data_IF_375221453844
#
_entry.id   IF_375221453844
#
_cell.length_a   1.000
_cell.length_b   1.000
_cell.length_c   1.000
_cell.angle_alpha   90.00
_cell.angle_beta   90.00
_cell.angle_gamma   90.00
#
_symmetry.space_group_name_H-M   'P 1'
#
loop_
_entity.id
_entity.type
_entity.pdbx_description
1 polymer ?
#
# COMPACT_ATOMS: atom_id res chain seq x y z
N UNK A 1 -21.51 -16.39 -8.84
CA UNK A 1 -20.75 -15.81 -7.93
C UNK A 1 -20.72 -14.23 -8.27
N UNK A 2 -21.54 -13.87 -7.08
CA UNK A 2 -21.44 -12.07 -7.14
C UNK A 2 -19.95 -11.87 -6.55
N UNK A 3 -19.66 -10.86 -7.20
CA UNK A 3 -18.16 -10.15 -6.77
C UNK A 3 -18.63 -8.44 -6.42
N UNK A 4 -18.63 -8.06 -5.29
CA UNK A 4 -18.72 -7.12 -4.96
C UNK A 4 -17.11 -6.36 -4.79
N UNK A 5 -17.04 -5.47 -5.95
CA UNK A 5 -16.10 -4.63 -6.09
C UNK A 5 -15.97 -3.52 -5.45
N UNK A 6 -15.74 -2.97 -3.87
CA UNK A 6 -15.94 -1.64 -4.08
C UNK A 6 -14.57 -0.72 -4.31
N UNK A 7 -14.81 0.08 -5.16
CA UNK A 7 -13.88 0.20 -6.21
C UNK A 7 -13.94 2.07 -4.90
N UNK A 8 -13.48 2.92 -4.38
CA UNK A 8 -12.86 3.97 -3.77
C UNK A 8 -12.43 3.63 -2.49
N UNK A 9 -11.20 4.47 -2.32
CA UNK A 9 -10.40 4.33 -1.00
C UNK A 9 -10.28 3.43 -0.12
N UNK A 10 -8.84 2.90 -0.37
CA UNK A 10 -8.12 1.99 1.12
C UNK A 10 -8.17 0.69 1.33
N UNK A 11 -9.63 0.52 0.71
CA UNK A 11 -10.27 -1.04 1.63
C UNK A 11 -10.66 -1.58 -0.46
N UNK A 12 -10.31 -2.96 -0.27
CA UNK A 12 -10.47 -3.87 -1.42
C UNK A 12 -11.13 -5.07 -0.55
N UNK A 13 -12.55 -4.72 -0.35
CA UNK A 13 -13.20 -6.27 0.28
C UNK A 13 -13.56 -6.73 -0.68
N UNK A 14 -13.31 -7.98 -1.35
CA UNK A 14 -13.43 -9.52 -1.98
C UNK A 14 -14.59 -9.97 -1.25
N UNK A 15 -15.65 -10.34 -1.58
CA UNK A 15 -16.47 -11.07 -1.38
C UNK A 15 -16.79 -12.39 -2.37
N UNK A 16 -16.49 -13.26 -1.56
CA UNK A 16 -16.90 -14.80 -2.32
C UNK A 16 -17.66 -15.57 -1.95
N UNK A 17 -18.29 -15.52 -2.86
CA UNK A 17 -19.68 -16.53 -2.64
C UNK A 17 -19.50 -17.94 -3.29
N UNK A 18 -19.25 -18.71 -2.73
CA UNK A 18 -19.41 -20.16 -3.15
C UNK A 18 -21.21 -20.56 -3.81
N UNK A 19 -20.70 -20.78 -5.56
CA UNK A 19 -21.72 -21.29 -6.10
C UNK A 19 -21.12 -22.05 -7.14
N UNK A 20 -21.15 -23.10 -6.78
CA UNK A 20 -21.03 -24.15 -7.77
C UNK A 20 -21.75 -24.38 -8.91
N UNK A 21 -21.34 -23.55 -9.98
CA UNK A 21 -21.74 -23.77 -11.63
C UNK A 21 -21.07 -23.40 -12.11
N UNK A 22 -20.19 -24.65 -12.82
CA UNK A 22 -19.13 -24.25 -13.52
C UNK A 22 -20.01 -23.98 -15.06
N UNK A 23 -19.95 -22.84 -16.01
CA UNK A 23 -19.98 -22.40 -17.19
C UNK A 23 -18.92 -22.33 -17.20
N UNK A 24 -18.51 -22.56 -17.85
CA UNK A 24 -17.05 -22.22 -18.83
C UNK A 24 -17.45 -20.77 -19.30
N UNK A 25 -17.34 -19.84 -19.40
CA UNK A 25 -17.27 -18.63 -20.10
C UNK A 25 -15.65 -18.29 -20.57
N UNK A 26 -15.46 -18.94 -21.79
CA UNK A 26 -13.89 -18.36 -22.55
C UNK A 26 -13.79 -16.78 -21.71
N UNK A 27 -12.48 -17.43 -21.42
CA UNK A 27 -12.06 -16.12 -20.55
C UNK A 27 -11.20 -15.13 -22.27
N UNK A 28 -11.79 -14.64 -22.20
CA UNK A 28 -11.64 -13.64 -23.41
C UNK A 28 -10.11 -12.67 -23.16
N UNK A 29 -9.08 -12.75 -23.88
CA UNK A 29 -7.54 -12.25 -22.69
C UNK A 29 -8.21 -10.53 -22.97
N UNK A 30 -8.66 -10.17 -21.74
CA UNK A 30 -8.65 -8.63 -21.43
C UNK A 30 -7.49 -8.14 -21.24
N UNK A 31 -7.13 -7.09 -22.40
CA UNK A 31 -6.04 -6.42 -22.61
C UNK A 31 -6.11 -5.00 -21.39
N UNK A 32 -4.83 -4.51 -20.46
CA UNK A 32 -4.89 -3.82 -19.75
C UNK A 32 -5.69 -1.84 -20.28
N UNK A 33 -5.13 -2.04 -21.82
CA UNK A 33 -6.04 -1.33 -22.67
C UNK A 33 -7.45 -1.00 -22.43
N UNK A 34 -7.65 -1.72 -22.50
CA UNK A 34 -9.20 -2.18 -22.27
C UNK A 34 -10.38 -1.85 -21.16
N UNK A 35 -9.34 -1.59 -19.91
CA UNK A 35 -10.08 -0.53 -18.97
C UNK A 35 -9.19 0.35 -18.84
N UNK A 36 -8.69 1.28 -20.02
CA UNK A 36 -8.36 2.79 -19.77
C UNK A 36 -9.43 3.79 -19.67
N UNK A 37 -9.42 4.62 -19.11
CA UNK A 37 -10.34 5.85 -19.31
C UNK A 37 -9.74 7.24 -18.99
N UNK A 38 -10.58 8.07 -19.42
CA UNK A 38 -9.80 9.53 -18.87
C UNK A 38 -10.24 10.07 -17.52
N UNK A 39 -10.02 9.73 -16.78
CA UNK A 39 -10.03 10.05 -14.98
C UNK A 39 -9.71 11.60 -14.71
N UNK A 40 -11.14 12.60 -14.25
CA UNK A 40 -10.58 13.73 -13.86
C UNK A 40 -10.02 13.76 -12.81
N UNK A 41 -9.07 14.58 -12.53
CA UNK A 41 -7.90 14.36 -11.63
C UNK A 41 -8.72 14.86 -10.07
N UNK A 42 -9.89 15.77 -10.11
CA UNK A 42 -10.59 16.69 -9.50
C UNK A 42 -11.51 15.46 -8.73
N UNK A 43 -11.72 14.00 -9.41
CA UNK A 43 -12.54 13.24 -9.00
C UNK A 43 -11.59 12.01 -8.16
N UNK A 44 -10.56 12.46 -7.96
CA UNK A 44 -10.01 11.76 -7.11
C UNK A 44 -9.68 11.90 -5.82
N UNK A 45 -10.21 11.30 -4.88
CA UNK A 45 -10.61 12.08 -3.46
C UNK A 45 -8.91 11.86 -2.77
N UNK A 46 -8.78 12.96 -1.90
CA UNK A 46 -7.44 13.20 -1.24
C UNK A 46 -7.20 12.80 0.31
N UNK A 47 -8.69 12.92 0.38
CA UNK A 47 -8.60 12.47 2.38
C UNK A 47 -9.99 11.23 2.27
N UNK A 48 -9.55 10.78 3.08
CA UNK A 48 -10.71 9.05 3.26
C UNK A 48 -11.99 9.91 3.82
N UNK A 49 -13.41 9.25 3.92
CA UNK A 49 -14.14 9.40 4.21
C UNK A 49 -14.51 9.99 5.68
N UNK A 50 -15.41 10.76 6.49
CA UNK A 50 -14.96 10.86 7.78
C UNK A 50 -16.82 10.78 7.97
N UNK A 51 -17.44 9.79 9.30
CA UNK A 51 -16.48 8.63 9.46
C UNK A 51 -16.58 7.80 8.50
N UNK A 52 -15.74 6.70 8.44
CA UNK A 52 -14.84 5.94 7.32
C UNK A 52 -15.93 4.96 6.38
N UNK A 53 -16.71 4.53 7.28
CA UNK A 53 -18.36 3.55 7.09
C UNK A 53 -19.30 4.47 6.25
N UNK A 54 -19.13 6.07 5.76
CA UNK A 54 -19.82 6.83 4.90
C UNK A 54 -19.39 6.63 3.77
N UNK A 55 -18.39 5.95 2.83
CA UNK A 55 -17.37 5.92 1.95
C UNK A 55 -19.04 5.39 0.79
N UNK A 56 -18.78 5.85 -0.11
CA UNK A 56 -19.72 5.77 -1.23
C UNK A 56 -19.66 3.64 -1.47
N UNK A 57 -20.71 2.92 -1.88
CA UNK A 57 -20.48 1.53 -2.12
C UNK A 57 -21.06 1.67 -3.56
N UNK A 58 -20.64 0.94 -4.18
CA UNK A 58 -20.98 0.24 -5.58
C UNK A 58 -21.19 -0.80 -6.04
N UNK A 59 -22.74 -1.45 -5.65
CA UNK A 59 -23.19 -2.91 -5.85
C UNK A 59 -23.16 -2.95 -7.13
N UNK A 60 -22.39 -4.08 -7.76
CA UNK A 60 -22.70 -4.95 -9.21
C UNK A 60 -23.61 -6.06 -9.22
N UNK A 61 -24.47 -6.22 -10.04
CA UNK A 61 -25.12 -7.23 -9.96
C UNK A 61 -24.88 -8.34 -11.42
N UNK A 62 -24.43 -9.50 -11.06
CA UNK A 62 -23.94 -10.15 -12.39
C UNK A 62 -25.03 -10.98 -13.09
N UNK A 63 -26.35 -11.26 -12.16
CA UNK A 63 -27.85 -11.40 -12.86
C UNK A 63 -28.65 -10.39 -13.88
N UNK A 64 -28.10 -9.51 -14.10
CA UNK A 64 -29.16 -8.54 -14.77
C UNK A 64 -28.90 -7.20 -14.76
N UNK A 65 -26.74 -7.21 -14.36
CA UNK A 65 -25.86 -5.98 -14.96
C UNK A 65 -26.42 -4.96 -14.22
N UNK A 66 -27.32 -4.77 -13.43
CA UNK A 66 -27.57 -4.08 -12.69
C UNK A 66 -26.47 -3.09 -11.63
N UNK A 67 -26.87 -1.76 -11.63
CA UNK A 67 -25.52 -0.77 -10.67
C UNK A 67 -26.34 -0.29 -9.53
N UNK A 68 -26.17 -0.26 -8.24
CA UNK A 68 -26.71 0.28 -7.53
C UNK A 68 -25.85 0.79 -6.54
N UNK A 69 -26.00 2.49 -6.21
CA UNK A 69 -25.43 3.27 -5.49
C UNK A 69 -25.86 3.15 -3.91
N UNK A 70 -24.77 3.00 -2.89
CA UNK A 70 -25.10 2.60 -1.27
C UNK A 70 -24.09 3.70 -1.07
N UNK A 71 -24.17 3.54 0.16
CA UNK A 71 -23.14 3.70 1.39
C UNK A 71 -22.20 2.42 2.28
N UNK A 72 -20.84 2.69 2.25
CA UNK A 72 -20.78 1.18 2.98
C UNK A 72 -20.60 0.61 4.37
N UNK A 73 -21.58 1.70 5.07
CA UNK A 73 -22.36 0.69 5.91
C UNK A 73 -23.32 -0.05 6.08
N UNK A 74 -23.81 -0.14 4.27
CA UNK A 74 -25.44 -1.01 4.26
C UNK A 74 -24.62 -1.98 3.77
N UNK A 75 -23.47 -2.51 3.77
CA UNK A 75 -22.57 -3.67 3.43
C UNK A 75 -23.28 -4.71 3.98
N UNK A 76 -23.73 -4.91 5.47
CA UNK A 76 -24.31 -6.26 5.91
C UNK A 76 -25.30 -6.53 5.20
N UNK A 77 -26.36 -5.69 4.71
CA UNK A 77 -27.62 -6.02 4.15
C UNK A 77 -27.08 -7.24 2.69
N UNK A 78 -25.90 -7.07 2.07
CA UNK A 78 -25.82 -7.79 1.08
C UNK A 78 -25.14 -9.17 1.49
N UNK A 79 -24.48 -9.64 2.81
CA UNK A 79 -23.83 -10.79 3.59
C UNK A 79 -24.97 -11.98 3.69
N UNK A 80 -24.93 -12.87 3.71
CA UNK A 80 -25.65 -14.24 3.83
C UNK A 80 -24.61 -14.95 4.58
N UNK A 81 -25.78 -15.95 5.84
CA UNK A 81 -24.74 -17.59 6.61
C UNK A 81 -24.22 -18.20 5.55
N UNK A 82 -22.76 -18.22 5.45
CA UNK A 82 -22.03 -18.90 4.82
C UNK A 82 -21.31 -18.33 3.92
N UNK A 83 -21.01 -16.85 3.40
CA UNK A 83 -20.28 -15.92 2.65
C UNK A 83 -19.17 -15.91 3.62
N UNK A 84 -17.86 -16.08 2.65
CA UNK A 84 -16.74 -15.23 3.49
C UNK A 84 -16.22 -13.97 3.04
N UNK A 85 -15.75 -13.46 3.91
CA UNK A 85 -15.06 -11.64 4.01
C UNK A 85 -13.73 -11.89 3.95
N UNK A 86 -12.59 -11.53 3.37
CA UNK A 86 -11.48 -11.59 3.29
C UNK A 86 -11.57 -9.98 3.40
N UNK A 87 -10.22 -9.85 4.65
CA UNK A 87 -10.26 -8.42 5.09
C UNK A 87 -8.79 -8.29 5.15
N UNK A 88 -7.85 -7.36 4.97
CA UNK A 88 -6.01 -7.22 5.02
C UNK A 88 -6.42 -6.61 6.22
N UNK A 89 -5.30 -7.24 7.16
CA UNK A 89 -5.24 -7.14 8.86
C UNK A 89 -3.43 -6.38 8.65
N UNK A 90 -2.75 -5.76 7.66
CA UNK A 90 -1.71 -5.59 7.55
C UNK A 90 -1.77 -3.85 8.64
N UNK A 91 -0.92 -3.90 9.11
CA UNK A 91 -0.56 -2.52 9.65
C UNK A 91 0.81 -1.85 8.88
N UNK A 92 0.24 -1.10 8.14
CA UNK A 92 1.25 -0.16 7.17
C UNK A 92 2.07 0.68 7.78
N UNK A 93 3.61 0.23 7.86
CA UNK A 93 4.72 0.93 8.64
C UNK A 93 5.30 2.20 7.65
N UNK A 94 5.14 3.24 8.17
CA UNK A 94 6.29 4.69 7.68
C UNK A 94 7.54 4.61 7.14
N UNK A 95 6.97 3.08 6.18
CA UNK A 95 8.16 3.05 5.57
C UNK A 95 8.95 4.35 4.44
N UNK A 96 8.88 5.19 4.26
CA UNK A 96 9.08 6.15 3.53
C UNK A 96 9.88 6.84 4.06
N UNK A 97 11.15 6.92 4.34
CA UNK A 97 12.16 8.25 4.78
C UNK A 97 13.42 8.70 4.29
N UNK A 98 13.30 9.89 4.10
CA UNK A 98 13.95 10.77 3.32
C UNK A 98 15.09 11.48 4.48
N UNK A 99 16.45 10.75 3.81
CA UNK A 99 17.49 11.51 4.43
C UNK A 99 18.71 12.24 3.89
N UNK A 100 20.29 12.30 3.59
CA UNK A 100 21.06 13.38 3.28
C UNK A 100 22.46 12.31 3.17
N UNK A 101 22.80 11.75 1.81
CA UNK A 101 24.07 11.51 1.56
C UNK A 101 24.88 11.88 2.04
N UNK A 102 25.64 11.08 2.65
CA UNK A 102 27.29 11.63 3.42
C UNK A 102 28.23 10.58 1.99
N UNK A 103 29.49 12.18 1.71
CA UNK A 103 30.11 13.26 2.71
C UNK A 103 29.02 14.41 2.26
N UNK A 104 28.36 14.36 0.66
CA UNK A 104 27.62 14.85 -0.24
C UNK A 104 26.68 15.66 0.44
N UNK A 105 25.95 15.93 1.15
CA UNK A 105 24.63 16.09 1.38
C UNK A 105 23.77 16.09 0.96
N UNK A 106 23.51 15.38 -0.35
CA UNK A 106 22.29 15.60 -1.31
C UNK A 106 21.46 14.39 -0.97
N UNK A 107 20.21 14.92 -1.27
CA UNK A 107 18.68 14.44 -0.29
C UNK A 107 18.63 12.93 -1.03
N UNK A 108 18.23 12.62 -0.28
CA UNK A 108 17.94 10.77 -0.91
C UNK A 108 16.83 10.30 -0.37
N UNK A 109 15.85 9.34 -0.92
CA UNK A 109 14.54 8.64 -0.23
C UNK A 109 14.91 7.39 -0.47
N UNK A 110 14.25 6.66 0.39
CA UNK A 110 14.46 5.09 0.63
C UNK A 110 12.78 4.80 1.06
N UNK A 111 12.14 3.74 0.37
CA UNK A 111 11.21 2.97 0.44
C UNK A 111 11.50 1.62 1.52
N UNK A 112 11.32 1.46 2.25
CA UNK A 112 11.53 -0.13 2.82
C UNK A 112 10.41 -0.71 2.16
N UNK A 113 11.03 -2.03 1.66
CA UNK A 113 9.91 -3.17 1.11
C UNK A 113 9.62 -4.45 1.65
N UNK A 114 10.80 -5.33 2.26
CA UNK A 114 10.87 -5.92 2.94
C UNK A 114 12.19 -6.22 3.89
N UNK A 115 11.83 -6.88 5.20
CA UNK A 115 13.36 -7.59 6.05
C UNK A 115 13.44 -8.37 5.32
N UNK A 116 15.31 -8.80 5.36
CA UNK A 116 15.76 -9.14 4.73
C UNK A 116 16.27 -10.68 5.93
N UNK A 117 17.53 -9.85 6.98
CA UNK A 117 17.65 -10.52 7.67
C UNK A 117 18.16 -9.11 8.52
N UNK A 118 18.19 -9.54 9.87
CA UNK A 118 18.69 -8.54 10.98
C UNK A 118 17.99 -7.39 10.46
N UNK A 119 18.89 -6.07 10.65
CA UNK A 119 17.91 -4.83 10.17
C UNK A 119 18.85 -4.56 8.57
N UNK A 120 18.86 -5.33 7.74
CA UNK A 120 19.00 -5.48 6.41
C UNK A 120 17.59 -5.97 5.69
N UNK A 121 17.51 -4.75 4.77
CA UNK A 121 16.30 -4.41 4.13
C UNK A 121 16.08 -4.39 2.61
N UNK A 122 15.64 -4.96 2.37
CA UNK A 122 15.44 -4.37 0.70
C UNK A 122 14.53 -3.43 0.56
N UNK A 123 14.73 -2.05 -0.24
CA UNK A 123 14.64 -0.87 -0.28
C UNK A 123 14.23 -0.20 -1.50
N UNK A 124 13.70 0.37 -2.19
CA UNK A 124 13.79 1.63 -3.46
C UNK A 124 14.29 2.54 -2.62
N UNK A 125 15.12 3.01 -3.87
CA UNK A 125 15.92 4.07 -3.25
C UNK A 125 15.91 5.56 -4.43
N UNK A 126 15.28 6.45 -4.27
CA UNK A 126 15.29 7.83 -5.03
C UNK A 126 16.69 8.50 -4.89
N UNK A 127 17.63 9.33 -5.93
CA UNK A 127 17.95 8.91 -6.86
C UNK A 127 18.38 7.29 -6.90
N UNK A 128 17.77 6.32 -7.34
CA UNK A 128 18.60 5.23 -7.58
C UNK A 128 19.95 4.47 -8.24
N UNK A 129 19.98 5.36 -9.31
CA UNK A 129 21.38 5.36 -10.21
C UNK A 129 22.67 5.81 -8.95
N UNK A 130 22.33 6.86 -7.98
CA UNK A 130 23.40 7.62 -7.34
C UNK A 130 23.51 6.83 -5.76
N UNK A 131 23.12 5.82 -5.53
CA UNK A 131 22.69 4.79 -4.49
C UNK A 131 23.41 3.61 -4.71
N UNK A 132 24.77 4.09 -4.82
CA UNK A 132 25.53 2.60 -5.24
C UNK A 132 26.07 2.19 -3.77
N UNK A 133 26.58 0.90 -3.89
CA UNK A 133 26.77 0.21 -2.55
C UNK A 133 27.97 0.86 -1.83
N UNK A 134 28.07 0.68 -0.67
CA UNK A 134 28.93 1.85 0.22
C UNK A 134 28.39 3.09 0.64
N UNK A 135 27.27 3.67 -0.24
CA UNK A 135 26.50 4.79 -0.44
C UNK A 135 26.27 4.84 1.40
N UNK A 136 26.76 5.84 2.20
CA UNK A 136 26.19 5.82 3.70
C UNK A 136 24.90 6.98 3.14
N UNK A 137 23.82 7.13 4.53
CA UNK A 137 23.08 8.02 3.89
C UNK A 137 22.79 7.91 5.98
N UNK A 138 22.39 9.53 6.27
CA UNK A 138 21.76 9.59 7.56
C UNK A 138 20.63 10.55 7.58
N UNK A 139 19.93 9.83 8.83
CA UNK A 139 18.46 10.30 8.25
C UNK A 139 17.75 11.47 9.93
N UNK A 140 17.11 11.93 9.71
CA UNK A 140 16.54 13.51 10.71
C UNK A 140 17.78 13.69 11.50
N UNK A 141 18.02 13.47 12.40
CA UNK A 141 19.29 14.63 13.33
C UNK A 141 20.24 13.63 13.67
N UNK A 142 20.69 12.40 12.77
CA UNK A 142 21.60 11.71 12.43
C UNK A 142 21.78 10.03 13.33
N UNK A 143 20.47 10.04 14.16
CA UNK A 143 20.33 8.82 15.27
C UNK A 143 20.08 7.91 14.25
N UNK A 144 19.64 8.04 13.35
CA UNK A 144 19.36 6.34 12.12
C UNK A 144 19.95 6.98 11.11
N UNK A 145 21.38 5.91 10.78
CA UNK A 145 21.93 5.73 9.11
C UNK A 145 21.81 4.45 8.84
N UNK A 146 21.99 4.61 7.50
CA UNK A 146 22.00 3.51 6.40
C UNK A 146 23.36 3.06 5.54
N UNK A 147 23.46 2.10 5.01
CA UNK A 147 24.69 1.69 4.30
C UNK A 147 23.80 0.87 3.10
N UNK A 148 24.22 1.20 1.99
CA UNK A 148 23.52 0.60 0.74
C UNK A 148 24.69 -0.57 0.95
N UNK A 149 24.38 -1.80 0.60
CA UNK A 149 25.03 -2.94 0.77
C UNK A 149 24.98 -3.24 -0.86
N UNK A 150 24.06 -3.55 -1.27
CA UNK A 150 23.92 -4.53 -2.37
C UNK A 150 23.10 -3.71 -3.71
N UNK A 151 23.31 -3.32 -5.18
CA UNK A 151 22.13 -3.35 -5.90
C UNK A 151 21.64 -4.96 -6.39
N UNK A 152 20.07 -5.00 -6.39
CA UNK A 152 19.79 -5.70 -7.13
C UNK A 152 19.40 -5.73 -8.72
N UNK A 153 19.41 -6.77 -9.48
CA UNK A 153 19.20 -6.73 -11.08
C UNK A 153 17.77 -6.05 -11.47
N UNK A 154 16.83 -5.69 -10.07
CA UNK A 154 15.60 -4.80 -10.60
C UNK A 154 15.40 -3.46 -10.36
N UNK A 155 16.90 -3.12 -9.62
CA UNK A 155 17.37 -1.35 -9.90
C UNK A 155 16.75 -1.58 -7.97
N UNK A 156 16.60 -2.74 -7.01
CA UNK A 156 16.09 -2.38 -5.53
C UNK A 156 17.28 -2.51 -4.82
N UNK A 157 17.97 -2.16 -3.86
CA UNK A 157 18.47 -2.05 -2.67
C UNK A 157 18.68 -2.87 -1.86
N UNK A 158 19.83 -3.34 -1.40
CA UNK A 158 20.04 -3.85 0.07
C UNK A 158 20.59 -3.15 0.83
N UNK A 159 19.83 -2.87 1.72
CA UNK A 159 20.02 -1.47 2.85
C UNK A 159 20.59 -2.09 4.22
N UNK A 160 21.52 -1.64 4.75
CA UNK A 160 21.68 -2.05 6.45
C UNK A 160 21.35 -0.74 7.57
N UNK A 161 20.49 -1.22 8.37
CA UNK A 161 20.10 0.25 8.97
C UNK A 161 21.05 -0.10 10.38
N UNK A 162 20.70 1.25 11.40
CA UNK A 162 22.06 1.35 12.33
C UNK A 162 21.35 2.64 12.93
N UNK A 163 20.58 2.46 14.32
CA UNK A 163 19.88 2.94 15.03
C UNK A 163 20.62 2.83 16.66
N UNK A 164 19.86 4.01 17.60
CA UNK A 164 20.63 3.35 19.09
C UNK A 164 18.83 3.32 19.58
N UNK A 165 17.93 2.81 19.08
CA UNK A 165 16.88 2.73 19.71
C UNK A 165 16.46 0.71 19.90
N UNK A 166 15.78 0.49 20.57
CA UNK A 166 16.08 -1.46 20.76
C UNK A 166 15.08 -1.94 19.37
N UNK A 167 14.56 -0.62 18.04
CA UNK A 167 14.02 -1.39 17.19
C UNK A 167 13.98 -0.24 15.81
N UNK A 168 14.33 -0.68 14.36
CA UNK A 168 14.30 0.45 13.62
C UNK A 168 12.75 0.84 13.69
N UNK A 169 11.28 0.11 14.44
CA UNK A 169 10.19 0.75 13.89
C UNK A 169 9.77 1.93 15.16
N UNK A 170 10.59 2.07 15.63
CA UNK A 170 10.47 3.25 16.36
C UNK A 170 11.35 4.49 15.63
N UNK A 171 12.28 4.55 15.30
CA UNK A 171 12.81 5.40 13.90
C UNK A 171 12.58 5.49 12.77
N UNK A 172 11.26 4.79 12.49
CA UNK A 172 10.40 4.63 11.31
C UNK A 172 9.53 5.85 11.90
N UNK A 173 8.72 5.39 12.58
CA UNK A 173 7.72 6.05 13.50
C UNK A 173 8.22 7.71 13.73
N UNK A 174 9.81 8.03 13.97
CA UNK A 174 9.71 9.12 14.10
C UNK A 174 10.26 9.88 13.08
N UNK A 175 10.83 9.18 11.97
CA UNK A 175 11.34 10.12 11.09
C UNK A 175 10.98 9.41 9.52
N UNK A 176 9.87 8.35 9.20
CA UNK A 176 9.10 7.83 8.04
C UNK A 176 7.96 8.67 7.88
N UNK A 177 7.36 8.90 6.63
CA UNK A 177 5.91 8.89 6.36
C UNK A 177 5.34 7.88 5.41
N UNK A 178 4.06 7.62 5.63
CA UNK A 178 3.40 6.94 4.86
C UNK A 178 3.39 6.84 3.85
N UNK A 179 3.91 5.48 3.19
CA UNK A 179 3.64 5.64 1.73
C UNK A 179 2.51 5.94 0.67
N UNK A 180 2.45 7.06 0.83
CA UNK A 180 0.92 7.39 -0.16
C UNK A 180 1.29 6.98 -1.79
N UNK A 181 0.48 6.61 -2.28
CA UNK A 181 0.43 6.51 -3.92
C UNK A 181 0.53 8.20 -4.52
N UNK A 182 1.19 8.34 -5.47
CA UNK A 182 1.53 9.31 -6.18
C UNK A 182 0.29 10.55 -6.29
N UNK A 183 -0.79 9.53 -6.70
CA UNK A 183 -1.83 10.48 -7.10
C UNK A 183 -2.37 11.20 -5.63
N UNK A 184 -2.14 11.20 -4.32
CA UNK A 184 -2.53 11.74 -3.38
C UNK A 184 -1.36 12.52 -3.10
N UNK A 185 -1.85 13.75 -3.75
CA UNK A 185 -0.85 15.30 -2.83
C UNK A 185 -1.01 15.34 -1.41
N UNK A 186 -2.27 15.86 -1.17
CA UNK A 186 -2.32 16.38 0.63
C UNK A 186 -1.55 15.35 1.53
N UNK A 187 -1.11 16.00 2.08
CA UNK A 187 -0.19 15.29 3.46
C UNK A 187 -1.14 14.56 4.52
N UNK A 188 -1.51 13.88 4.92
CA UNK A 188 -1.91 13.29 5.48
C UNK A 188 -1.70 13.74 7.44
N UNK A 189 -2.54 14.37 8.24
CA UNK A 189 -2.55 14.91 9.13
C UNK A 189 -2.34 13.97 10.08
N UNK A 190 -2.98 13.16 10.05
CA UNK A 190 -3.17 11.75 11.29
C UNK A 190 -2.78 10.38 10.18
N UNK A 191 -1.55 10.17 10.37
CA UNK A 191 -1.01 8.48 9.78
C UNK A 191 -2.04 7.81 10.22
N UNK A 192 -2.96 7.70 10.95
CA UNK A 192 -3.85 6.34 11.18
C UNK A 192 -4.92 6.07 10.26
N UNK A 193 -4.87 7.23 9.65
CA UNK A 193 -6.12 7.29 8.50
C UNK A 193 -5.79 6.80 7.25
N UNK A 194 -4.38 6.52 6.94
CA UNK A 194 -4.32 5.22 5.98
C UNK A 194 -3.85 4.20 6.95
N UNK A 195 -4.57 3.45 7.56
CA UNK A 195 -4.61 2.25 8.21
C UNK A 195 -6.03 1.47 8.32
N UNK A 196 -6.04 0.22 7.66
CA UNK A 196 -7.16 -0.28 7.43
C UNK A 196 -7.52 -0.51 9.00
N UNK A 197 -9.17 -0.15 9.90
CA UNK A 197 -9.48 -0.63 10.44
C UNK A 197 -9.12 -1.78 11.27
N UNK A 198 -8.93 -2.86 10.55
CA UNK A 198 -8.14 -4.13 10.59
C UNK A 198 -6.75 -4.10 11.39
N UNK A 199 -6.32 -3.38 11.02
CA UNK A 199 -4.62 -3.17 10.74
C UNK A 199 -4.27 -4.01 12.48
N UNK A 200 -3.36 -5.09 12.19
CA UNK A 200 -2.98 -5.58 13.55
C UNK A 200 -1.47 -5.91 13.59
N UNK A 201 -1.82 -6.91 11.82
CA UNK A 201 -0.06 -7.55 11.94
C UNK A 201 0.91 -6.26 11.15
N UNK A 202 2.14 -5.95 11.71
CA UNK A 202 2.90 -5.33 10.95
C UNK A 202 3.29 -5.55 9.56
N UNK A 203 3.37 -4.95 8.92
CA UNK A 203 3.63 -5.33 7.29
C UNK A 203 3.99 -3.68 6.21
N UNK A 204 4.80 -4.39 5.56
CA UNK A 204 5.40 -3.22 4.25
C UNK A 204 4.34 -2.82 3.16
N UNK A 205 4.21 -1.85 2.94
CA UNK A 205 2.90 -1.44 1.79
C UNK A 205 3.40 -1.95 0.54
N UNK A 206 4.56 -2.93 0.26
CA UNK A 206 4.63 -3.77 -0.88
C UNK A 206 3.78 -5.15 -0.50
N UNK A 207 3.82 -5.46 0.58
CA UNK A 207 2.81 -6.72 1.41
C UNK A 207 1.12 -6.40 1.01
N UNK A 208 1.28 -5.31 1.07
CA UNK A 208 -0.30 -4.53 0.70
C UNK A 208 -0.69 -4.91 -0.51
N UNK A 209 0.02 -4.56 -1.51
CA UNK A 209 -0.24 -4.67 -2.98
C UNK A 209 -0.11 -5.77 -3.84
N UNK A 210 -0.05 -7.20 -2.82
CA UNK A 210 0.09 -8.72 -2.80
C UNK A 210 0.98 -8.71 -4.15
N UNK A 211 2.32 -7.63 -3.95
CA UNK A 211 3.36 -7.65 -5.19
C UNK A 211 4.37 -8.92 -4.65
N UNK A 212 3.46 -10.26 -4.39
CA UNK A 212 4.66 -11.49 -4.37
C UNK A 212 4.42 -11.34 -5.85
N UNK A 213 6.17 -11.24 -6.36
CA UNK A 213 6.57 -11.82 -7.84
C UNK A 213 7.19 -13.34 -7.37
#
# INVERSE_FOLDING_TARGET
CNIIDTVYTDFMITLIRHSCQSSERQMQSMLKKDFWYDLPKELIAQEPADPRDSARLMVLSQKDDSIQHRIFRDLPEYLEPGDLLVVNNSKVLPARIVGVKQPTGAVCELLLLRQVKGDQWECLAKPGKRMQPGTKVSFGDGTLTAVVDETLEDGNKFVTFYYDTETLYEKLDEFGKMPLPPYITKQLEDQSQYQTVYAKELGSAAQLLGIDR
#
